data_IF_582997220115
#
_entry.id   IF_582997220115
#
_cell.length_a   1.000
_cell.length_b   1.000
_cell.length_c   1.000
_cell.angle_alpha   90.00
_cell.angle_beta   90.00
_cell.angle_gamma   90.00
#
_symmetry.space_group_name_H-M   'P 1'
#
loop_
_entity.id
_entity.type
_entity.pdbx_description
1 polymer ?
#
# COMPACT_ATOMS: atom_id res chain seq x y z
N UNK A 1 -3.85 20.68 -32.09
CA UNK A 1 -3.91 20.63 -30.11
C UNK A 1 -5.22 20.01 -29.22
N UNK A 2 -5.14 19.86 -29.27
CA UNK A 2 -6.34 18.64 -28.88
C UNK A 2 -6.21 18.66 -26.90
N UNK A 3 -6.97 19.08 -26.60
CA UNK A 3 -7.15 19.52 -25.14
C UNK A 3 -7.62 18.06 -24.35
N UNK A 4 -6.83 17.16 -23.53
CA UNK A 4 -7.24 15.89 -23.08
C UNK A 4 -8.09 15.98 -21.65
N UNK A 5 -9.00 15.07 -21.54
CA UNK A 5 -10.34 15.87 -20.50
C UNK A 5 -9.53 16.25 -18.82
N UNK A 6 -9.37 17.26 -18.94
CA UNK A 6 -9.07 17.94 -17.52
C UNK A 6 -10.87 17.97 -17.06
N UNK A 7 -11.17 16.80 -16.03
CA UNK A 7 -12.17 17.10 -15.37
C UNK A 7 -12.39 16.15 -13.77
N UNK A 8 -10.80 16.24 -13.62
CA UNK A 8 -10.88 15.34 -11.78
C UNK A 8 -11.63 16.66 -11.48
N UNK A 9 -12.68 16.54 -10.07
CA UNK A 9 -13.06 17.03 -9.30
C UNK A 9 -12.94 16.24 -7.77
N UNK A 10 -12.05 16.61 -6.84
CA UNK A 10 -11.96 16.35 -5.57
C UNK A 10 -13.37 16.08 -5.00
N UNK A 11 -13.58 15.25 -3.98
CA UNK A 11 -14.65 14.82 -3.31
C UNK A 11 -15.24 16.06 -2.73
N UNK A 12 -16.38 16.95 -2.73
CA UNK A 12 -16.29 18.51 -2.18
C UNK A 12 -15.83 18.41 -0.72
N UNK A 13 -15.59 19.13 -0.21
CA UNK A 13 -15.69 19.83 1.21
C UNK A 13 -17.18 20.59 1.59
N UNK A 14 -17.23 19.30 2.49
CA UNK A 14 -19.07 19.45 2.89
C UNK A 14 -19.24 20.53 3.94
N UNK A 15 -20.50 21.35 3.09
CA UNK A 15 -20.69 22.62 3.94
C UNK A 15 -21.57 21.63 5.20
N UNK A 16 -21.91 22.23 6.22
CA UNK A 16 -22.45 22.28 7.02
C UNK A 16 -23.03 20.95 7.91
N UNK A 17 -23.35 20.76 8.95
CA UNK A 17 -23.30 20.27 10.16
C UNK A 17 -24.79 18.82 10.07
N UNK A 18 -25.43 19.38 9.42
CA UNK A 18 -26.72 18.93 8.82
C UNK A 18 -26.93 17.50 8.09
N UNK A 19 -25.55 17.20 7.02
CA UNK A 19 -25.66 16.41 6.41
C UNK A 19 -25.45 15.09 6.92
N UNK A 20 -24.78 14.61 8.10
CA UNK A 20 -24.42 13.68 9.00
C UNK A 20 -25.03 12.71 9.05
N UNK A 21 -26.90 12.89 9.49
CA UNK A 21 -28.09 12.09 9.79
C UNK A 21 -28.66 11.54 8.84
N UNK A 22 -28.32 11.24 7.89
CA UNK A 22 -29.54 10.53 6.72
C UNK A 22 -28.16 9.47 5.30
N UNK A 23 -27.47 9.59 5.48
CA UNK A 23 -27.14 8.69 5.04
C UNK A 23 -26.44 7.20 5.77
N UNK A 24 -27.80 6.31 5.32
CA UNK A 24 -27.25 5.09 5.85
C UNK A 24 -26.23 4.62 6.30
N UNK A 25 -25.65 3.90 7.10
CA UNK A 25 -24.58 3.66 7.98
C UNK A 25 -24.00 1.94 7.13
N UNK A 26 -23.63 2.09 5.84
CA UNK A 26 -23.06 1.15 5.37
C UNK A 26 -21.86 1.28 5.43
N UNK A 27 -21.42 0.92 6.65
CA UNK A 27 -19.81 0.46 7.32
C UNK A 27 -19.24 1.88 6.90
N UNK A 28 -19.35 2.77 7.80
CA UNK A 28 -18.52 3.51 8.68
C UNK A 28 -17.08 2.95 9.31
N UNK A 29 -15.91 3.56 9.55
CA UNK A 29 -14.93 4.00 9.98
C UNK A 29 -13.41 3.37 10.19
N UNK A 30 -12.50 3.87 9.80
CA UNK A 30 -11.54 4.18 10.02
C UNK A 30 -11.27 5.36 10.13
N UNK A 31 -10.79 5.86 11.43
CA UNK A 31 -10.84 7.75 11.91
C UNK A 31 -9.00 7.22 11.67
N UNK A 32 -8.29 8.00 10.86
CA UNK A 32 -6.58 8.49 10.45
C UNK A 32 -6.92 9.81 11.54
N UNK A 33 -5.86 9.90 12.04
CA UNK A 33 -5.60 11.22 12.67
C UNK A 33 -4.07 11.46 12.24
N UNK A 34 -4.07 12.01 10.88
CA UNK A 34 -3.09 12.56 10.58
C UNK A 34 -2.21 13.78 11.40
N UNK A 35 -1.56 13.59 12.30
CA UNK A 35 -0.30 13.90 13.65
C UNK A 35 -0.86 13.44 14.93
N UNK A 36 0.21 12.66 15.47
CA UNK A 36 0.75 13.12 17.02
C UNK A 36 1.88 14.33 17.22
N UNK A 37 1.31 15.20 17.85
CA UNK A 37 2.46 16.06 17.87
C UNK A 37 3.42 15.71 19.02
N UNK A 38 4.42 15.21 18.82
CA UNK A 38 5.39 14.61 19.46
C UNK A 38 6.10 16.36 20.03
N UNK A 39 5.72 16.54 21.21
CA UNK A 39 6.30 17.82 22.02
C UNK A 39 6.98 18.84 21.66
N UNK A 40 6.18 20.11 20.87
CA UNK A 40 6.63 21.16 20.38
C UNK A 40 6.67 21.74 19.21
N UNK A 41 5.93 20.92 18.20
CA UNK A 41 6.12 21.04 16.53
C UNK A 41 4.19 21.05 15.99
N UNK A 42 4.22 22.11 15.59
CA UNK A 42 3.21 22.30 14.65
C UNK A 42 2.46 21.06 14.27
N UNK A 43 1.11 20.95 14.01
CA UNK A 43 0.29 19.43 13.68
C UNK A 43 0.70 19.48 11.92
N UNK A 44 0.93 20.35 11.41
CA UNK A 44 1.14 20.31 10.56
C UNK A 44 2.84 20.65 9.80
N UNK A 45 3.66 20.22 10.85
CA UNK A 45 4.99 20.09 10.48
C UNK A 45 4.94 18.62 10.20
N UNK A 46 6.07 18.77 8.82
CA UNK A 46 6.32 17.08 8.48
C UNK A 46 4.96 16.77 6.90
N UNK A 47 3.86 17.17 7.41
CA UNK A 47 3.00 17.20 6.43
C UNK A 47 3.38 17.56 5.09
N UNK A 48 3.26 16.94 3.57
CA UNK A 48 3.70 17.43 2.82
C UNK A 48 2.25 18.22 2.48
N UNK A 49 2.19 19.62 1.96
CA UNK A 49 0.96 20.48 1.44
C UNK A 49 1.11 20.09 0.07
N UNK A 50 0.02 20.36 -1.06
CA UNK A 50 -0.14 20.15 -2.36
C UNK A 50 -1.10 21.30 -2.48
N UNK A 51 -1.44 22.98 -3.49
CA UNK A 51 -2.32 23.34 -3.58
C UNK A 51 -3.04 22.85 -4.48
N UNK A 52 -4.46 22.80 -4.40
CA UNK A 52 -5.67 22.71 -4.86
C UNK A 52 -6.27 23.52 -5.66
N UNK A 53 -6.98 23.00 -6.86
CA UNK A 53 -7.27 24.15 -7.79
C UNK A 53 -8.31 25.17 -7.47
N UNK A 54 -9.03 25.15 -6.17
CA UNK A 54 -9.82 25.74 -5.33
C UNK A 54 -9.44 27.02 -4.55
N UNK A 55 -7.74 26.73 -4.86
CA UNK A 55 -6.77 27.67 -3.56
C UNK A 55 -7.15 26.95 -2.41
N UNK A 56 -7.29 25.51 -1.96
CA UNK A 56 -7.28 25.59 -0.87
C UNK A 56 -5.82 24.47 -0.54
N UNK A 57 -5.44 23.70 0.28
CA UNK A 57 -4.16 22.73 0.55
C UNK A 57 -4.48 21.54 1.18
N UNK A 58 -4.11 20.44 0.17
CA UNK A 58 -4.62 19.58 0.94
C UNK A 58 -3.02 18.26 1.09
N UNK A 59 -3.13 17.34 2.09
CA UNK A 59 -1.83 16.51 2.45
C UNK A 59 -1.82 15.74 1.09
N UNK A 60 -0.19 15.58 1.18
CA UNK A 60 0.17 14.37 -0.31
C UNK A 60 -0.96 12.94 0.18
N UNK A 61 -1.05 12.71 0.91
CA UNK A 61 -1.92 11.43 1.34
C UNK A 61 -3.04 11.66 0.74
N UNK A 62 -4.25 12.70 1.43
CA UNK A 62 -5.24 12.37 0.36
C UNK A 62 -5.18 12.52 -0.67
N UNK A 63 -4.57 13.58 -1.50
CA UNK A 63 -4.53 13.57 -3.00
C UNK A 63 -3.83 12.35 -3.61
N UNK A 64 -2.93 11.38 -2.71
CA UNK A 64 -2.90 10.19 -3.66
C UNK A 64 -4.07 9.33 -3.54
N UNK A 65 -4.61 9.25 -2.33
CA UNK A 65 -5.96 7.96 -2.12
C UNK A 65 -6.57 8.65 -2.71
N UNK A 66 -7.13 9.99 -3.08
CA UNK A 66 -8.41 10.43 -4.24
C UNK A 66 -7.95 9.89 -5.54
N UNK A 67 -6.29 9.98 -5.95
CA UNK A 67 -5.99 9.42 -7.20
C UNK A 67 -6.67 8.33 -7.77
N UNK A 68 -6.60 7.42 -6.83
CA UNK A 68 -6.59 5.74 -6.94
C UNK A 68 -8.24 5.28 -6.18
N UNK A 69 -8.98 6.28 -5.55
CA UNK A 69 -9.78 5.96 -4.95
C UNK A 69 -11.17 6.16 -5.97
N UNK A 70 -10.64 5.35 -7.04
CA UNK A 70 -11.94 5.61 -8.84
C UNK A 70 -12.96 4.46 -8.94
N UNK A 71 -13.34 3.90 -7.46
CA UNK A 71 -14.29 3.01 -7.55
C UNK A 71 -13.63 1.71 -7.61
N UNK A 72 -12.18 1.91 -7.98
CA UNK A 72 -11.04 0.24 -7.88
C UNK A 72 -11.70 -0.75 -6.47
N UNK A 73 -11.93 -1.61 -6.59
CA UNK A 73 -12.46 -2.39 -5.16
C UNK A 73 -11.08 -3.09 -4.58
N UNK A 74 -9.90 -2.61 -5.27
CA UNK A 74 -8.82 -3.60 -4.30
C UNK A 74 -8.11 -2.11 -3.85
N UNK A 75 -8.81 -1.04 -3.49
CA UNK A 75 -7.62 -0.22 -2.85
C UNK A 75 -9.25 0.64 -2.34
N UNK A 76 -8.93 0.79 -1.23
CA UNK A 76 -9.57 1.68 -0.13
C UNK A 76 -10.73 2.55 -0.59
N UNK A 77 -11.77 3.22 -0.40
CA UNK A 77 -12.43 4.18 -1.11
C UNK A 77 -12.20 5.50 -0.03
N UNK A 78 -11.76 6.52 -0.44
CA UNK A 78 -12.11 8.13 0.40
C UNK A 78 -13.64 8.58 -0.11
N UNK A 79 -14.15 8.69 0.95
CA UNK A 79 -15.98 8.55 0.76
C UNK A 79 -15.57 10.39 1.34
N UNK A 80 -14.64 10.87 2.34
CA UNK A 80 -14.73 12.74 2.74
C UNK A 80 -13.31 12.65 3.46
N UNK A 81 -13.17 13.77 3.88
CA UNK A 81 -12.10 14.34 4.51
C UNK A 81 -12.06 16.04 4.85
N UNK A 82 -11.95 16.18 6.25
CA UNK A 82 -12.03 17.34 6.90
C UNK A 82 -10.66 17.61 7.59
N UNK A 83 -10.62 19.41 7.37
CA UNK A 83 -9.38 19.80 8.51
C UNK A 83 -9.84 20.68 9.61
N UNK A 84 -9.19 20.01 10.14
CA UNK A 84 -9.45 20.40 11.84
C UNK A 84 -8.48 21.43 12.34
N UNK A 85 -8.70 22.19 13.53
CA UNK A 85 -7.67 23.13 14.07
C UNK A 85 -6.27 22.52 14.19
N UNK A 86 -5.98 21.11 14.69
CA UNK A 86 -5.14 20.59 14.91
C UNK A 86 -4.73 19.27 13.84
N UNK A 87 -6.00 19.28 13.31
CA UNK A 87 -5.67 17.68 12.87
C UNK A 87 -6.30 17.52 11.59
N UNK A 88 -6.07 16.47 10.53
CA UNK A 88 -6.81 16.31 9.48
C UNK A 88 -7.27 14.63 9.61
N UNK A 89 -8.91 14.92 9.23
CA UNK A 89 -9.53 13.70 9.25
C UNK A 89 -9.60 13.36 7.86
N UNK A 90 -9.13 11.61 7.79
CA UNK A 90 -9.98 11.10 5.90
C UNK A 90 -11.18 9.93 7.07
N UNK A 91 -12.70 10.21 6.40
CA UNK A 91 -13.30 9.05 6.38
C UNK A 91 -13.20 7.94 5.18
N UNK A 92 -12.85 7.01 5.62
CA UNK A 92 -13.57 6.23 4.14
C UNK A 92 -14.34 4.87 4.36
N UNK A 93 -14.32 3.99 3.53
CA UNK A 93 -14.59 2.98 3.48
C UNK A 93 -14.50 1.74 4.53
N UNK A 94 -14.83 1.01 5.16
CA UNK A 94 -14.41 -0.46 6.20
C UNK A 94 -15.84 -1.68 6.02
N UNK A 95 -15.22 -2.66 5.39
CA UNK A 95 -16.27 -3.52 5.36
C UNK A 95 -16.16 -3.99 7.21
N UNK A 96 -17.62 -4.55 7.29
CA UNK A 96 -17.75 -4.37 8.81
C UNK A 96 -17.39 -5.73 9.19
N UNK A 97 -16.94 -6.70 8.29
CA UNK A 97 -15.90 -8.20 8.97
C UNK A 97 -15.14 -8.14 8.13
N UNK A 98 -13.98 -6.76 8.68
CA UNK A 98 -12.40 -6.75 8.18
C UNK A 98 -11.67 -7.14 9.13
N UNK A 99 -10.57 -7.67 8.45
CA UNK A 99 -8.81 -7.92 9.64
C UNK A 99 -7.77 -7.44 8.29
N UNK A 100 -7.20 -7.11 9.03
CA UNK A 100 -5.87 -6.54 8.15
C UNK A 100 -5.28 -8.25 7.86
N UNK A 101 -3.96 -8.18 7.12
CA UNK A 101 -3.72 -9.37 6.84
C UNK A 101 -2.47 -10.04 7.46
N UNK A 102 -1.74 -9.17 8.08
CA UNK A 102 -1.09 -9.53 9.17
C UNK A 102 -1.53 -10.66 10.26
N UNK A 103 -2.89 -10.07 10.95
CA UNK A 103 -3.54 -10.71 11.65
C UNK A 103 -4.42 -12.09 11.46
N UNK A 104 -4.83 -11.60 10.21
CA UNK A 104 -5.18 -12.97 9.12
C UNK A 104 -4.42 -14.34 8.98
N UNK A 105 -2.86 -13.83 8.63
CA UNK A 105 -1.75 -14.60 8.71
C UNK A 105 -1.25 -15.69 10.16
N UNK A 106 -1.37 -14.29 11.23
CA UNK A 106 -0.90 -15.06 12.54
C UNK A 106 -1.80 -15.62 13.33
N UNK A 107 -3.40 -15.60 12.46
CA UNK A 107 -4.36 -16.08 13.09
C UNK A 107 -4.10 -18.22 12.48
N UNK A 108 -3.47 -17.99 11.52
CA UNK A 108 -3.92 -19.41 10.62
C UNK A 108 -2.24 -20.30 10.68
N UNK A 109 -1.20 -19.21 11.49
CA UNK A 109 0.23 -19.68 11.30
C UNK A 109 0.86 -19.62 9.53
N UNK A 110 0.26 -20.03 8.61
CA UNK A 110 0.63 -19.64 7.19
C UNK A 110 -0.57 -19.16 6.24
N UNK A 111 -0.87 -19.22 4.95
CA UNK A 111 -1.50 -19.77 4.24
C UNK A 111 -1.40 -20.45 3.54
N UNK A 112 -2.17 -21.55 2.86
CA UNK A 112 -2.37 -22.35 2.23
C UNK A 112 -2.44 -21.83 0.65
N UNK A 113 -1.63 -22.56 -0.10
CA UNK A 113 -1.20 -21.72 -1.55
C UNK A 113 -2.30 -21.25 -2.47
N UNK A 114 -3.42 -21.82 -2.65
CA UNK A 114 -4.37 -21.71 -3.13
C UNK A 114 -4.89 -20.17 -2.66
N UNK A 115 -5.11 -19.85 -1.15
CA UNK A 115 -5.61 -18.74 -0.56
C UNK A 115 -4.68 -17.61 -0.71
N UNK A 116 -3.18 -17.75 -0.38
CA UNK A 116 -2.12 -16.93 -1.36
C UNK A 116 -2.33 -16.99 -2.12
N UNK A 117 -2.38 -17.27 -3.13
CA UNK A 117 -2.59 -16.98 -4.67
C UNK A 117 -3.84 -15.85 -4.68
N UNK A 118 -5.15 -16.36 -5.01
CA UNK A 118 -5.90 -15.03 -4.52
C UNK A 118 -5.49 -13.90 -3.88
N UNK A 119 -5.04 -14.01 -2.92
CA UNK A 119 -5.50 -12.90 -2.18
C UNK A 119 -3.85 -12.42 -2.72
N UNK A 120 -2.87 -12.72 -3.10
CA UNK A 120 -1.77 -12.23 -3.77
C UNK A 120 -2.01 -11.28 -4.65
N UNK A 121 -2.50 -12.01 -5.21
CA UNK A 121 -3.38 -11.64 -6.94
C UNK A 121 -3.59 -10.29 -6.84
N UNK A 122 -5.72 -10.25 -6.03
CA UNK A 122 -5.88 -8.58 -5.62
C UNK A 122 -4.93 -8.05 -5.20
N UNK A 123 -4.16 -8.12 -4.63
CA UNK A 123 -2.89 -7.12 -4.42
C UNK A 123 -1.50 -6.38 -5.16
N UNK A 124 -1.54 -7.55 -6.03
CA UNK A 124 -0.59 -7.14 -7.29
C UNK A 124 -1.60 -6.50 -8.47
N UNK A 125 -3.17 -6.68 -8.61
CA UNK A 125 -4.25 -5.71 -8.90
C UNK A 125 -4.55 -4.34 -8.69
N UNK A 126 -4.07 -4.12 -7.34
CA UNK A 126 -4.49 -2.98 -6.39
C UNK A 126 -2.46 -2.56 -6.61
N UNK A 127 -1.92 -2.78 -6.53
CA UNK A 127 -0.66 -1.92 -7.25
C UNK A 127 -0.25 -1.53 -8.34
N UNK A 128 -0.91 -2.44 -9.33
CA UNK A 128 -0.89 -1.84 -10.79
C UNK A 128 -2.23 -0.86 -10.98
N UNK A 129 -3.10 -1.08 -10.05
CA UNK A 129 -3.99 -0.07 -9.98
C UNK A 129 -3.16 1.68 -9.91
N UNK A 130 -2.54 1.74 -8.55
CA UNK A 130 -1.86 2.36 -7.76
C UNK A 130 -1.26 3.20 -9.04
N UNK A 131 -0.13 2.42 -9.97
CA UNK A 131 0.83 2.50 -10.54
C UNK A 131 0.30 3.15 -12.05
N UNK A 132 -0.85 2.68 -12.80
CA UNK A 132 -1.53 3.05 -13.58
C UNK A 132 -1.90 4.65 -13.60
N UNK A 133 -2.28 5.00 -12.09
CA UNK A 133 -2.72 6.42 -11.76
C UNK A 133 -1.73 7.10 -11.43
N UNK A 134 -0.47 6.91 -11.45
CA UNK A 134 0.95 7.39 -10.99
C UNK A 134 0.98 7.80 -9.93
N UNK A 135 0.82 7.11 -8.80
CA UNK A 135 1.28 6.54 -7.52
C UNK A 135 2.00 5.58 -7.24
N UNK A 136 2.65 5.81 -6.32
CA UNK A 136 3.29 4.69 -5.81
C UNK A 136 3.74 4.76 -4.02
N UNK A 137 2.72 3.40 -3.83
CA UNK A 137 2.57 3.59 -2.35
C UNK A 137 3.61 3.33 -1.31
N UNK A 138 4.85 2.82 -1.13
CA UNK A 138 6.24 2.46 -0.47
C UNK A 138 6.02 1.82 0.55
N UNK A 139 5.22 1.29 0.97
CA UNK A 139 4.80 0.59 2.07
C UNK A 139 3.80 -0.74 2.29
N UNK A 140 4.17 -1.67 1.13
CA UNK A 140 3.23 -2.77 0.41
C UNK A 140 3.73 -4.07 1.86
N UNK A 141 2.73 -4.09 2.85
CA UNK A 141 2.65 -4.90 3.87
C UNK A 141 1.89 -5.61 4.64
N UNK A 142 1.91 -6.59 5.13
CA UNK A 142 0.41 -7.34 5.71
C UNK A 142 -0.46 -6.25 6.04
N UNK A 143 0.02 -5.39 6.92
CA UNK A 143 -0.47 -4.57 7.87
C UNK A 143 -1.20 -3.46 7.36
N UNK A 144 -1.04 -3.01 5.77
CA UNK A 144 -1.76 -2.25 4.78
C UNK A 144 -2.46 -3.06 3.64
N UNK A 145 -3.12 -4.08 4.26
CA UNK A 145 -3.66 -4.84 3.19
C UNK A 145 -4.86 -5.32 4.38
N UNK A 146 -5.94 -5.22 4.09
CA UNK A 146 -7.67 -5.13 4.58
C UNK A 146 -8.36 -6.43 4.10
N UNK A 147 -8.58 -7.09 4.66
CA UNK A 147 -9.24 -8.64 4.06
C UNK A 147 -10.73 -8.65 4.72
N UNK A 148 -11.45 -8.78 3.82
CA UNK A 148 -12.71 -8.62 3.93
C UNK A 148 -12.95 -10.31 4.43
N UNK A 149 -13.45 -10.60 5.58
CA UNK A 149 -14.11 -11.79 5.68
C UNK A 149 -15.51 -12.49 5.05
N UNK A 150 -15.97 -11.91 4.54
CA UNK A 150 -17.07 -12.00 4.14
C UNK A 150 -16.87 -12.66 2.60
N UNK A 151 -15.77 -11.86 1.69
CA UNK A 151 -16.21 -11.86 0.11
C UNK A 151 -15.06 -12.46 0.19
N UNK A 152 -13.56 -12.08 1.09
CA UNK A 152 -12.64 -12.36 0.92
C UNK A 152 -11.70 -11.76 -0.11
N UNK A 153 -12.39 -10.07 -0.68
CA UNK A 153 -11.79 -9.12 -1.06
C UNK A 153 -10.54 -8.83 -0.41
N UNK A 154 -9.60 -8.10 -0.83
CA UNK A 154 -8.25 -7.88 -0.40
C UNK A 154 -8.16 -6.19 -0.88
N UNK A 155 -8.30 -5.02 -0.01
CA UNK A 155 -7.79 -3.84 0.09
C UNK A 155 -7.07 -2.91 0.10
N UNK A 156 -5.94 -2.31 -0.46
CA UNK A 156 -5.05 -1.69 0.04
C UNK A 156 -5.20 -0.41 0.79
N UNK A 157 -4.78 0.17 1.67
CA UNK A 157 -5.23 1.11 2.70
C UNK A 157 -3.68 1.40 3.10
N UNK A 158 -4.08 2.54 3.66
CA UNK A 158 -2.89 3.54 4.06
C UNK A 158 -1.67 3.92 2.81
N UNK A 159 -1.89 5.15 2.87
CA UNK A 159 -1.05 5.83 1.52
C UNK A 159 -0.16 7.07 2.27
N UNK A 160 0.53 6.91 3.62
CA UNK A 160 1.09 8.11 4.11
C UNK A 160 2.61 7.80 4.33
N UNK A 161 3.08 6.72 3.61
CA UNK A 161 4.54 6.95 2.86
C UNK A 161 4.18 6.59 1.26
N UNK A 162 3.30 7.15 1.05
CA UNK A 162 3.03 7.40 -0.63
C UNK A 162 3.94 8.52 -1.72
N UNK A 163 3.65 8.80 -2.60
CA UNK A 163 4.79 9.85 -3.55
C UNK A 163 3.73 9.18 -5.05
N UNK A 164 4.52 10.49 -5.80
CA UNK A 164 4.03 10.18 -7.34
C UNK A 164 5.04 9.26 -8.09
N UNK A 165 4.86 8.57 -8.85
CA UNK A 165 5.48 7.56 -9.73
C UNK A 165 6.51 8.62 -10.63
N UNK A 166 7.85 8.05 -10.56
CA UNK A 166 8.67 8.87 -11.12
C UNK A 166 9.89 7.51 -12.02
N UNK A 167 10.02 8.37 -13.07
CA UNK A 167 11.32 7.24 -13.97
C UNK A 167 12.52 7.78 -13.74
N UNK A 168 12.94 8.53 -12.45
CA UNK A 168 14.26 9.02 -12.14
C UNK A 168 14.16 7.94 -10.30
N UNK A 169 15.42 7.75 -10.16
CA UNK A 169 15.92 7.46 -8.83
C UNK A 169 15.28 8.41 -7.74
N UNK A 170 14.66 7.36 -6.54
CA UNK A 170 14.59 8.30 -4.85
C UNK A 170 15.43 8.28 -4.41
N UNK A 171 16.25 9.03 -3.51
CA UNK A 171 16.99 9.18 -3.26
C UNK A 171 16.91 9.84 -1.46
N UNK A 172 15.60 9.34 -0.98
CA UNK A 172 14.81 9.03 0.31
C UNK A 172 13.89 7.98 0.87
N UNK A 173 14.51 7.11 1.71
CA UNK A 173 13.33 6.36 2.01
C UNK A 173 11.76 6.68 2.57
N UNK A 174 10.91 5.87 2.42
CA UNK A 174 9.53 5.72 3.04
C UNK A 174 9.25 4.59 3.02
N UNK A 175 8.25 4.38 3.89
CA UNK A 175 8.11 2.73 4.57
C UNK A 175 8.58 1.93 5.36
N UNK A 176 8.47 0.95 5.58
CA UNK A 176 9.04 0.16 6.62
C UNK A 176 10.11 -0.51 6.31
N UNK A 177 11.14 -0.45 7.04
CA UNK A 177 12.30 -0.92 6.98
C UNK A 177 12.92 -1.48 6.96
N UNK A 178 12.43 -2.83 7.44
CA UNK A 178 12.28 -4.12 7.04
C UNK A 178 11.83 -4.69 5.51
N UNK A 179 11.43 -3.91 4.79
CA UNK A 179 10.41 -3.87 3.12
C UNK A 179 11.50 -2.95 2.59
N UNK A 180 12.55 -2.42 2.77
CA UNK A 180 13.35 -1.79 2.11
C UNK A 180 14.14 -2.35 1.15
N UNK A 181 14.17 -2.45 -0.46
CA UNK A 181 14.94 -3.13 -1.07
C UNK A 181 16.60 -2.94 -0.86
N UNK A 182 17.23 -4.12 -1.58
CA UNK A 182 19.14 -3.96 -1.12
C UNK A 182 19.59 -2.95 -1.66
N UNK A 183 19.05 -2.62 -2.82
CA UNK A 183 19.66 -0.91 -3.33
C UNK A 183 19.75 -0.34 -2.48
N UNK A 184 18.56 0.50 -1.84
CA UNK A 184 18.64 1.29 -1.01
C UNK A 184 19.52 1.08 0.18
N UNK A 185 19.67 -0.15 0.60
CA UNK A 185 21.17 -0.25 1.57
C UNK A 185 22.44 0.27 1.67
N UNK A 186 22.40 -0.53 0.00
CA UNK A 186 23.74 -0.41 -0.49
C UNK A 186 24.21 0.62 -0.99
N UNK A 187 23.20 1.51 -1.54
CA UNK A 187 23.59 2.97 -2.39
C UNK A 187 22.97 3.39 -2.00
N UNK A 188 21.75 3.75 -1.07
CA UNK A 188 21.70 4.80 -0.92
C UNK A 188 20.09 5.76 -1.68
N UNK A 189 19.49 4.66 -2.93
CA UNK A 189 18.77 5.28 -3.73
C UNK A 189 18.19 3.86 -4.16
N UNK A 190 16.98 4.38 -4.73
CA UNK A 190 16.42 2.94 -5.34
C UNK A 190 15.34 3.50 -6.61
N UNK A 191 14.54 2.82 -7.19
CA UNK A 191 13.46 3.02 -8.45
C UNK A 191 12.44 2.31 -8.00
N UNK A 192 11.38 3.23 -8.14
CA UNK A 192 10.08 3.03 -7.31
C UNK A 192 9.41 1.05 -7.74
N UNK A 193 9.17 1.01 -9.18
CA UNK A 193 8.89 -0.22 -9.40
C UNK A 193 9.61 -1.56 -9.26
N UNK A 194 10.97 -1.27 -9.26
CA UNK A 194 12.14 -2.65 -8.49
C UNK A 194 11.81 -2.11 -7.38
N UNK A 195 11.71 -1.49 -6.40
CA UNK A 195 11.40 -1.57 -5.01
C UNK A 195 10.18 -1.96 -4.72
N UNK A 196 9.02 -2.02 -5.16
CA UNK A 196 8.02 -2.98 -5.40
C UNK A 196 7.85 -4.13 -5.27
N UNK A 197 8.28 -4.43 -6.36
CA UNK A 197 8.13 -6.19 -6.31
C UNK A 197 9.21 -6.58 -5.52
N UNK A 198 10.39 -5.88 -5.00
CA UNK A 198 10.84 -6.55 -3.73
C UNK A 198 10.37 -6.45 -2.56
N UNK A 199 9.14 -5.60 -2.14
CA UNK A 199 8.37 -5.45 -1.40
C UNK A 199 6.94 -6.75 -1.48
N UNK A 200 6.55 -6.59 -2.36
CA UNK A 200 5.83 -7.56 -2.85
C UNK A 200 6.25 -9.22 -2.38
N UNK A 201 7.54 -9.12 -2.76
CA UNK A 201 8.31 -10.67 -2.45
C UNK A 201 7.84 -10.93 -1.30
N UNK A 202 8.42 -9.60 -0.28
CA UNK A 202 8.37 -10.14 1.01
C UNK A 202 6.83 -10.81 1.95
N UNK A 203 6.37 -9.62 1.00
CA UNK A 203 4.72 -10.32 1.59
C UNK A 203 4.28 -11.31 0.82
N UNK A 204 4.58 -12.33 -0.04
CA UNK A 204 4.36 -13.56 -0.58
C UNK A 204 4.66 -14.21 0.20
N UNK A 205 6.44 -13.91 0.47
CA UNK A 205 7.16 -15.15 1.58
C UNK A 205 6.09 -15.52 2.93
N UNK A 206 5.88 -13.62 3.53
CA UNK A 206 4.97 -14.50 4.63
C UNK A 206 3.65 -14.30 4.60
N UNK A 207 3.09 -14.57 3.19
CA UNK A 207 1.87 -15.08 3.31
C UNK A 207 1.69 -17.09 3.67
N UNK A 208 2.87 -17.15 2.73
CA UNK A 208 2.80 -19.03 2.54
C UNK A 208 3.84 -19.42 3.74
N UNK A 209 4.74 -18.93 4.67
CA UNK A 209 6.26 -19.10 5.61
C UNK A 209 5.11 -19.14 6.62
N UNK A 210 4.71 -17.28 6.77
CA UNK A 210 4.43 -16.90 8.05
C UNK A 210 5.12 -16.01 8.94
N UNK A 211 6.07 -16.09 8.35
CA UNK A 211 6.95 -15.33 8.82
C UNK A 211 8.01 -14.36 8.09
N UNK A 212 8.27 -13.03 8.18
CA UNK A 212 9.18 -12.25 7.75
C UNK A 212 10.62 -12.90 6.81
N UNK A 213 10.86 -13.16 5.71
CA UNK A 213 11.86 -13.85 5.14
C UNK A 213 13.41 -13.07 5.80
N UNK A 214 13.47 -12.32 6.30
CA UNK A 214 14.83 -11.94 7.17
C UNK A 214 14.79 -10.94 8.26
N UNK A 215 15.78 -11.88 9.10
CA UNK A 215 15.69 -11.56 10.74
C UNK A 215 15.67 -10.32 11.01
N UNK A 216 15.32 -9.47 12.05
CA UNK A 216 15.77 -7.86 12.35
C UNK A 216 16.80 -7.94 12.30
N UNK A 217 17.87 -7.29 12.34
CA UNK A 217 19.24 -6.72 12.59
C UNK A 217 20.52 -7.17 11.62
N UNK A 218 19.72 -8.04 10.41
CA UNK A 218 20.82 -8.40 9.51
C UNK A 218 20.58 -7.65 8.76
N UNK A 219 21.43 -7.02 7.96
CA UNK A 219 21.54 -6.18 6.69
C UNK A 219 20.63 -6.85 5.41
N UNK A 220 19.85 -6.78 4.59
CA UNK A 220 19.39 -7.02 3.70
C UNK A 220 20.56 -7.01 2.36
N UNK A 221 20.49 -8.56 1.83
CA UNK A 221 21.77 -8.22 1.24
C UNK A 221 20.94 -9.05 -0.24
N UNK A 222 21.75 -8.92 -1.08
CA UNK A 222 21.52 -9.47 -2.76
C UNK A 222 21.58 -11.01 -2.39
N UNK A 223 22.38 -11.13 -1.72
CA UNK A 223 22.93 -12.88 -1.37
C UNK A 223 22.23 -13.61 -0.32
N UNK A 224 21.25 -13.26 -0.32
CA UNK A 224 20.32 -14.36 1.12
C UNK A 224 19.77 -15.23 0.16
N UNK A 225 20.40 -16.73 0.44
CA UNK A 225 19.12 -17.38 0.11
C UNK A 225 17.54 -17.59 1.08
N UNK A 226 16.86 -17.51 0.63
CA UNK A 226 15.44 -17.79 1.38
C UNK A 226 15.29 -19.57 1.49
N UNK A 227 15.11 -19.72 2.38
CA UNK A 227 14.60 -21.41 2.68
C UNK A 227 13.01 -21.51 2.51
N UNK A 228 12.38 -22.06 1.48
CA UNK A 228 11.37 -22.11 1.02
C UNK A 228 11.31 -23.70 1.69
N UNK A 229 9.81 -23.05 2.74
CA UNK A 229 9.29 -24.78 3.03
C UNK A 229 9.35 -25.99 1.68
N UNK A 230 8.94 -27.16 2.57
CA UNK A 230 8.96 -28.24 1.51
C UNK A 230 7.28 -28.22 0.92
N UNK A 231 6.28 -27.73 1.41
CA UNK A 231 4.89 -27.93 1.77
C UNK A 231 4.73 -27.08 0.39
N UNK A 232 5.67 -26.39 0.15
CA UNK A 232 5.47 -25.48 -1.55
C UNK A 232 5.34 -25.89 -2.62
N UNK A 233 4.85 -26.17 -3.40
CA UNK A 233 4.80 -27.18 -4.64
C UNK A 233 6.45 -26.50 -5.46
N UNK A 234 6.90 -27.29 -5.42
CA UNK A 234 8.12 -27.26 -6.36
C UNK A 234 7.40 -26.34 -7.68
N UNK A 235 6.52 -27.23 -8.25
CA UNK A 235 6.00 -27.04 -9.50
C UNK A 235 4.90 -25.71 -9.45
N UNK A 236 4.56 -25.58 -8.36
CA UNK A 236 3.18 -24.35 -8.68
C UNK A 236 4.09 -23.15 -8.71
N UNK A 237 3.19 -22.04 -9.41
CA UNK A 237 2.85 -20.98 -9.31
C UNK A 237 3.90 -19.93 -8.56
N UNK A 238 3.44 -19.83 -7.41
CA UNK A 238 3.47 -18.91 -5.95
C UNK A 238 5.16 -20.09 -6.22
N UNK A 239 5.26 -20.50 -5.65
CA UNK A 239 7.18 -21.34 -5.21
C UNK A 239 7.69 -21.21 -6.64
N UNK A 240 8.02 -20.92 -8.35
CA UNK A 240 8.51 -20.15 -9.17
C UNK A 240 8.54 -18.74 -8.47
N UNK A 241 7.75 -17.94 -8.34
CA UNK A 241 7.71 -16.82 -8.64
C UNK A 241 8.67 -16.29 -7.32
N UNK A 242 8.27 -17.17 -6.19
CA UNK A 242 9.52 -16.76 -4.66
C UNK A 242 10.97 -17.19 -4.99
N UNK A 243 10.86 -18.61 -5.88
CA UNK A 243 12.86 -18.47 -6.16
C UNK A 243 12.56 -18.07 -7.23
N UNK A 244 12.25 -17.01 -8.02
CA UNK A 244 12.78 -15.99 -9.05
C UNK A 244 12.59 -14.93 -8.48
N UNK A 245 12.46 -14.65 -7.11
CA UNK A 245 12.07 -13.64 -6.35
C UNK A 245 13.70 -13.28 -5.76
N UNK A 246 13.47 -14.80 -5.21
CA UNK A 246 15.06 -14.68 -4.35
C UNK A 246 16.22 -14.99 -4.89
N UNK A 247 16.60 -14.82 -6.22
CA UNK A 247 17.89 -14.90 -7.16
C UNK A 247 17.32 -13.80 -8.35
N UNK A 248 17.89 -12.38 -7.10
CA UNK A 248 17.74 -11.13 -8.60
C UNK A 248 18.38 -10.97 -9.65
N UNK A 249 19.65 -12.13 -9.87
CA UNK A 249 20.85 -11.63 -11.15
C UNK A 249 20.07 -12.28 -11.95
N UNK A 250 19.03 -13.26 -11.99
CA UNK A 250 19.21 -14.07 -13.39
C UNK A 250 17.45 -14.07 -14.59
N UNK A 251 16.52 -13.27 -13.03
CA UNK A 251 15.11 -13.31 -13.34
C UNK A 251 14.07 -11.91 -12.89
N UNK A 252 15.02 -10.77 -12.85
CA UNK A 252 14.10 -9.43 -13.08
C UNK A 252 13.53 -9.35 -14.20
N UNK A 253 13.22 -9.82 -15.31
CA UNK A 253 12.25 -10.20 -16.15
C UNK A 253 11.18 -10.89 -15.86
N UNK A 254 11.21 -11.88 -15.42
CA UNK A 254 10.10 -12.56 -14.63
C UNK A 254 9.12 -11.95 -13.86
N UNK A 255 9.66 -11.06 -13.12
CA UNK A 255 8.64 -10.21 -11.58
C UNK A 255 8.11 -8.83 -12.83
N UNK A 256 8.85 -8.64 -13.50
CA UNK A 256 8.42 -7.40 -14.46
C UNK A 256 7.23 -7.72 -15.60
N UNK A 257 7.14 -8.96 -15.84
CA UNK A 257 6.07 -9.16 -16.56
C UNK A 257 4.61 -9.77 -15.12
N UNK A 258 4.77 -10.04 -14.34
CA UNK A 258 3.55 -9.97 -13.31
C UNK A 258 3.23 -8.45 -13.23
N UNK A 259 4.09 -7.84 -12.99
CA UNK A 259 3.83 -6.25 -12.62
C UNK A 259 3.73 -5.54 -13.93
#
# INVERSE_FOLDING_TARGET
MRRGPTGWEPPGRLEGERAWGQRKAQSILGWLRLSEPRHGISPTEGIVLLPQPDGTSAPLEIVLLAKVSTGFPGVVQLLEWRELPNDILMVMERPERSQDLKHFIRARGFLPEEVARELFHQVLEAVRHCTSCGVLHRDIKPENILVDLATGQAKLIDFGCGTYLQDTAYIHFAGTRSYSPPEWTHFGWYYGKPATIWSLGILLHQMVCGEHPFRTGKKISWDHQLSLPQRLSQAGALGRTLRAWSHPRKEKESLEKLY
#
